data_IF_468232162326
#
_entry.id   IF_468232162326
#
_cell.length_a   1.000
_cell.length_b   1.000
_cell.length_c   1.000
_cell.angle_alpha   90.00
_cell.angle_beta   90.00
_cell.angle_gamma   90.00
#
_symmetry.space_group_name_H-M   'P 1'
#
loop_
_entity.id
_entity.type
_entity.pdbx_description
1 polymer ?
#
# COMPACT_ATOMS: atom_id res chain seq x y z
N UNK A 1 -3.28 -14.26 18.77
CA UNK A 1 -1.89 -13.35 18.51
C UNK A 1 -1.43 -12.72 20.04
N UNK A 2 0.16 -12.87 20.34
CA UNK A 2 0.54 -12.26 21.56
C UNK A 2 0.37 -10.53 21.02
N UNK A 3 0.80 -9.79 22.32
CA UNK A 3 0.37 -8.23 21.90
C UNK A 3 2.05 -7.92 22.19
N UNK A 4 2.50 -7.13 21.68
CA UNK A 4 4.11 -6.89 21.89
C UNK A 4 3.83 -5.12 21.65
N UNK A 5 4.63 -4.43 22.86
CA UNK A 5 4.83 -3.02 23.26
C UNK A 5 5.86 -2.48 22.61
N UNK A 6 5.60 -1.42 21.30
CA UNK A 6 6.94 -0.83 20.92
C UNK A 6 6.41 0.62 21.54
N UNK A 7 7.72 1.56 21.59
CA UNK A 7 7.84 2.98 21.82
C UNK A 7 8.94 3.09 20.62
N UNK A 8 8.38 4.36 20.36
CA UNK A 8 8.97 5.39 19.40
C UNK A 8 9.12 6.97 19.12
N UNK A 9 9.35 7.69 18.80
CA UNK A 9 9.29 9.25 19.22
C UNK A 9 8.88 9.33 17.68
N UNK A 10 8.04 10.34 17.91
CA UNK A 10 7.24 11.49 17.42
C UNK A 10 7.50 13.09 17.53
N UNK A 11 7.71 13.66 16.74
CA UNK A 11 7.63 15.28 17.00
C UNK A 11 5.88 15.79 17.27
N UNK A 12 5.87 16.86 17.50
CA UNK A 12 5.01 17.29 18.38
C UNK A 12 3.74 17.80 17.10
N UNK A 13 3.96 17.56 15.98
CA UNK A 13 3.05 17.85 15.03
C UNK A 13 2.32 16.97 14.64
N UNK A 14 3.16 15.57 14.04
CA UNK A 14 2.30 14.49 14.02
C UNK A 14 1.58 14.20 15.46
N UNK A 15 2.37 14.24 16.12
CA UNK A 15 1.53 13.80 17.73
C UNK A 15 0.29 14.49 17.50
N UNK A 16 0.12 15.63 17.51
CA UNK A 16 -1.11 16.85 17.26
C UNK A 16 -1.99 16.55 15.95
N UNK A 17 -1.76 16.08 15.07
CA UNK A 17 -2.27 15.62 13.68
C UNK A 17 -3.16 13.90 14.43
N UNK A 18 -1.94 12.86 14.80
CA UNK A 18 -3.07 11.82 15.13
C UNK A 18 -3.83 12.08 16.16
N UNK A 19 -3.83 12.59 17.01
CA UNK A 19 -4.66 13.25 18.12
C UNK A 19 -6.19 14.13 18.06
N UNK A 20 -6.15 14.89 16.43
CA UNK A 20 -7.41 15.53 16.59
C UNK A 20 -7.86 14.35 15.29
N UNK A 21 -7.36 13.33 14.27
CA UNK A 21 -7.76 12.39 13.83
C UNK A 21 -8.42 11.39 14.62
N UNK A 22 -8.03 10.86 15.81
CA UNK A 22 -8.58 9.97 16.65
C UNK A 22 -10.02 10.97 17.23
N UNK A 23 -9.75 12.13 17.45
CA UNK A 23 -10.73 12.69 18.14
C UNK A 23 -12.31 12.83 17.29
N UNK A 24 -12.04 13.08 15.75
CA UNK A 24 -12.46 12.80 14.45
C UNK A 24 -13.09 11.39 14.26
N UNK A 25 -12.31 10.53 14.53
CA UNK A 25 -12.87 9.50 14.34
C UNK A 25 -13.58 8.58 15.58
N UNK A 26 -13.89 9.35 16.57
CA UNK A 26 -14.26 8.79 17.77
C UNK A 26 -13.70 7.66 18.23
N UNK A 27 -12.04 7.41 18.18
CA UNK A 27 -11.19 6.79 18.28
C UNK A 27 -10.27 7.04 19.46
N UNK A 28 -9.04 6.20 19.97
CA UNK A 28 -8.01 6.51 20.45
C UNK A 28 -6.88 6.10 20.13
N UNK A 29 -5.72 7.35 20.08
CA UNK A 29 -4.80 6.69 19.39
C UNK A 29 -3.80 5.22 19.42
N UNK A 30 -3.85 4.49 20.15
CA UNK A 30 -3.63 3.61 19.57
C UNK A 30 -4.29 3.01 18.65
N UNK A 31 -5.46 2.95 18.19
CA UNK A 31 -6.32 2.30 17.47
C UNK A 31 -5.81 3.43 15.93
N UNK A 32 -5.64 4.36 15.91
CA UNK A 32 -5.16 4.99 14.50
C UNK A 32 -3.47 4.89 14.31
N UNK A 33 -3.00 4.50 15.12
CA UNK A 33 -1.56 4.19 14.80
C UNK A 33 -1.11 2.69 14.56
N UNK A 34 -2.22 1.89 14.85
CA UNK A 34 -2.83 0.20 14.71
C UNK A 34 -2.68 0.58 13.11
N UNK A 35 -3.73 1.22 12.78
CA UNK A 35 -4.44 1.45 11.75
C UNK A 35 -3.26 2.08 10.54
N UNK A 36 -2.45 2.89 10.95
CA UNK A 36 -1.88 3.56 9.77
C UNK A 36 -0.49 2.66 9.86
N UNK A 37 -0.33 2.12 10.61
CA UNK A 37 0.87 0.73 10.75
C UNK A 37 0.52 -0.18 9.39
N UNK A 38 -0.87 -0.69 9.76
CA UNK A 38 -1.53 -2.08 9.11
C UNK A 38 -1.53 -1.32 7.58
N UNK A 39 -2.24 -0.42 7.34
CA UNK A 39 -2.10 0.22 5.90
C UNK A 39 -0.73 0.16 5.40
N UNK A 40 0.39 0.90 5.79
CA UNK A 40 1.57 1.17 5.76
C UNK A 40 2.22 -0.39 5.37
N UNK A 41 2.16 -1.34 6.16
CA UNK A 41 2.71 -2.78 6.18
C UNK A 41 1.78 -3.62 4.89
N UNK A 42 0.49 -3.33 4.48
CA UNK A 42 -0.24 -3.96 3.67
C UNK A 42 0.19 -3.18 1.81
N UNK A 43 0.72 -2.00 1.90
CA UNK A 43 0.50 -0.99 0.66
C UNK A 43 2.38 -1.69 0.06
N UNK A 44 3.19 -1.52 1.45
CA UNK A 44 4.45 -2.44 1.10
C UNK A 44 4.48 -3.96 0.72
N UNK A 45 4.20 -4.11 1.55
CA UNK A 45 3.85 -6.13 1.24
C UNK A 45 3.51 -6.25 0.16
N UNK A 46 2.51 -5.52 -0.69
CA UNK A 46 1.82 -6.15 -1.86
C UNK A 46 2.84 -5.61 -2.76
N UNK A 47 3.50 -4.10 -3.03
CA UNK A 47 4.29 -3.79 -3.43
C UNK A 47 5.36 -4.49 -3.67
N UNK A 48 5.93 -5.25 -2.88
CA UNK A 48 7.50 -5.89 -2.75
C UNK A 48 6.77 -7.10 -3.50
N UNK A 49 5.71 -8.05 -3.02
CA UNK A 49 5.13 -9.41 -3.75
C UNK A 49 5.02 -9.02 -5.46
N UNK A 50 4.55 -7.75 -5.95
CA UNK A 50 4.22 -7.52 -6.95
C UNK A 50 5.95 -7.24 -7.92
N UNK A 51 6.77 -6.45 -7.34
CA UNK A 51 8.02 -6.56 -8.22
C UNK A 51 8.74 -7.67 -8.06
N UNK A 52 8.51 -8.54 -7.68
CA UNK A 52 9.33 -10.36 -7.30
C UNK A 52 8.58 -10.97 -8.22
N UNK A 53 7.14 -10.64 -8.19
CA UNK A 53 6.46 -11.47 -9.47
C UNK A 53 6.68 -11.15 -10.71
N UNK A 54 6.75 -9.86 -11.03
CA UNK A 54 7.37 -9.13 -12.30
C UNK A 54 8.35 -9.40 -12.99
N UNK A 55 9.45 -9.19 -12.02
CA UNK A 55 10.66 -10.01 -12.12
C UNK A 55 10.63 -11.57 -12.44
N UNK A 56 10.19 -11.86 -11.70
CA UNK A 56 10.22 -13.92 -11.73
C UNK A 56 8.91 -14.37 -13.24
N UNK A 57 8.47 -13.43 -13.39
CA UNK A 57 7.83 -13.24 -14.96
C UNK A 57 8.66 -13.05 -16.22
N UNK A 58 9.23 -11.74 -15.64
CA UNK A 58 9.85 -11.75 -16.61
C UNK A 58 11.78 -12.43 -17.01
N UNK A 59 12.01 -13.04 -16.29
CA UNK A 59 12.51 -13.95 -16.13
C UNK A 59 12.44 -15.21 -16.85
N UNK A 60 11.10 -15.21 -16.67
CA UNK A 60 10.63 -16.26 -17.50
C UNK A 60 10.16 -16.32 -18.82
N UNK A 61 10.57 -15.15 -19.22
CA UNK A 61 10.39 -14.88 -20.67
C UNK A 61 8.43 -14.75 -20.88
N UNK A 62 8.19 -14.25 -19.95
CA UNK A 62 6.23 -13.94 -19.72
C UNK A 62 5.74 -12.56 -20.32
N UNK A 63 6.47 -12.46 -21.39
CA UNK A 63 5.92 -10.95 -21.90
C UNK A 63 4.86 -11.39 -22.54
N UNK A 64 3.90 -10.29 -22.87
CA UNK A 64 3.06 -9.84 -23.35
C UNK A 64 3.47 -9.82 -25.04
N UNK A 65 2.59 -10.63 -25.97
CA UNK A 65 2.96 -10.29 -27.44
C UNK A 65 2.65 -9.03 -28.22
N UNK A 66 3.17 -8.67 -29.05
CA UNK A 66 2.81 -7.28 -29.66
C UNK A 66 1.35 -7.10 -30.26
N UNK A 67 0.82 -8.38 -30.38
CA UNK A 67 -1.18 -8.33 -30.60
C UNK A 67 -1.34 -7.86 -29.42
N UNK A 68 -1.18 -8.49 -28.33
CA UNK A 68 -1.56 -8.31 -26.72
C UNK A 68 -1.60 -6.96 -26.36
N UNK A 69 -0.60 -6.04 -26.59
CA UNK A 69 -0.26 -4.94 -26.66
C UNK A 69 -1.21 -4.06 -27.60
N UNK A 70 -1.28 -4.15 -28.41
CA UNK A 70 -2.29 -3.05 -29.98
C UNK A 70 -3.80 -3.42 -29.49
N UNK A 71 -4.15 -4.82 -28.85
CA UNK A 71 -6.03 -4.79 -28.20
C UNK A 71 -5.94 -3.98 -26.78
N UNK A 72 -5.07 -4.67 -26.58
CA UNK A 72 -4.75 -3.27 -24.66
C UNK A 72 -4.97 -2.00 -25.38
N UNK A 73 -4.19 -1.64 -25.62
CA UNK A 73 -4.10 -0.31 -26.47
C UNK A 73 -5.45 0.57 -26.98
N UNK A 74 -5.62 -0.47 -27.97
CA UNK A 74 -7.18 -0.35 -28.82
C UNK A 74 -8.36 -0.19 -27.75
N UNK A 75 -8.30 -1.25 -26.68
CA UNK A 75 -9.20 -1.06 -25.96
C UNK A 75 -9.26 0.11 -24.64
N UNK A 76 -8.09 0.54 -24.25
CA UNK A 76 -8.06 1.84 -23.12
C UNK A 76 -8.38 3.31 -24.97
N UNK A 77 -8.38 3.10 -25.49
CA UNK A 77 -8.43 4.59 -26.51
C UNK A 77 -9.04 4.70 -26.79
N UNK A 78 -10.71 3.41 -27.57
CA UNK A 78 -11.62 3.41 -27.67
C UNK A 78 -12.73 3.76 -26.93
N UNK A 79 -12.50 4.07 -25.47
CA UNK A 79 -13.62 4.92 -24.42
C UNK A 79 -13.22 6.18 -24.46
N UNK A 80 -14.33 6.72 -25.53
CA UNK A 80 -14.03 8.15 -25.91
C UNK A 80 -15.87 8.05 -26.45
#
# INVERSE_FOLDING_TARGET
MSKNNVTFRLDSEKRAALDALATSMERNLSYIINEAISLYLEIHQWQLKEIHQGIAEAEAGDFATDAEVEAMFEKLTNVS
#
